data_IF_574548534567
#
_entry.id   IF_574548534567
#
_cell.length_a   1.000
_cell.length_b   1.000
_cell.length_c   1.000
_cell.angle_alpha   90.00
_cell.angle_beta   90.00
_cell.angle_gamma   90.00
#
_symmetry.space_group_name_H-M   'P 1'
#
loop_
_entity.id
_entity.type
_entity.pdbx_description
1 polymer ?
#
# COMPACT_ATOMS: atom_id res chain seq x y z
N UNK A 1 38.19 1.62 28.33
CA UNK A 1 38.13 1.37 26.72
C UNK A 1 37.03 0.83 26.17
N UNK A 2 36.74 -0.52 26.64
CA UNK A 2 35.40 -0.52 26.11
C UNK A 2 33.79 -0.05 26.21
N UNK A 3 33.90 1.01 27.21
CA UNK A 3 32.40 1.30 27.85
C UNK A 3 32.17 2.91 26.92
N UNK A 4 33.51 3.16 25.95
CA UNK A 4 33.01 4.14 25.23
C UNK A 4 32.77 3.78 23.53
N UNK A 5 33.23 2.90 23.26
CA UNK A 5 32.92 1.76 22.05
C UNK A 5 31.21 1.52 22.37
N UNK A 6 30.99 1.45 23.56
CA UNK A 6 29.32 0.57 23.85
C UNK A 6 28.55 1.95 24.06
N UNK A 7 28.95 2.82 24.43
CA UNK A 7 28.16 4.48 24.26
C UNK A 7 28.04 5.02 23.35
N UNK A 8 29.46 4.82 22.50
CA UNK A 8 28.92 5.33 21.15
C UNK A 8 28.25 4.21 19.77
N UNK A 9 28.48 3.32 20.02
CA UNK A 9 27.32 2.03 19.66
C UNK A 9 25.99 2.54 19.87
N UNK A 10 25.62 2.82 20.81
CA UNK A 10 23.95 3.11 21.10
C UNK A 10 23.51 4.39 20.94
N UNK A 11 24.61 5.70 20.91
CA UNK A 11 24.19 6.84 20.29
C UNK A 11 23.99 6.77 18.98
N UNK A 12 24.79 6.24 18.39
CA UNK A 12 24.55 5.67 16.86
C UNK A 12 23.55 4.41 16.18
N UNK A 13 23.39 4.01 17.31
CA UNK A 13 22.18 3.30 17.00
C UNK A 13 20.40 4.00 17.55
N UNK A 14 20.14 4.85 18.07
CA UNK A 14 19.33 5.21 18.62
C UNK A 14 19.50 6.47 17.96
N UNK A 15 20.55 7.56 17.47
CA UNK A 15 20.13 8.47 15.64
C UNK A 15 19.86 7.59 14.91
N UNK A 16 20.42 6.11 14.45
CA UNK A 16 19.81 5.78 13.39
C UNK A 16 18.19 5.65 13.63
N UNK A 17 17.58 4.78 14.74
CA UNK A 17 16.00 4.70 14.94
C UNK A 17 15.47 6.04 14.50
N UNK A 18 15.88 7.05 15.05
CA UNK A 18 14.76 8.50 14.99
C UNK A 18 15.20 8.94 13.56
N UNK A 19 16.37 8.74 13.22
CA UNK A 19 16.49 9.34 11.97
C UNK A 19 15.30 8.33 10.65
N UNK A 20 15.32 7.08 10.92
CA UNK A 20 14.54 5.83 10.30
C UNK A 20 13.03 6.02 10.14
N UNK A 21 12.65 7.15 11.28
CA UNK A 21 10.88 7.45 11.40
C UNK A 21 10.74 8.87 10.63
N UNK A 22 11.94 9.24 10.04
CA UNK A 22 11.66 10.78 9.26
C UNK A 22 12.08 11.10 7.97
N UNK A 23 12.86 10.28 7.81
CA UNK A 23 13.48 10.49 6.08
C UNK A 23 14.30 9.23 5.63
N UNK A 24 13.88 7.86 5.97
CA UNK A 24 14.60 6.99 5.71
C UNK A 24 15.67 6.73 4.43
N UNK A 25 14.61 7.15 2.84
CA UNK A 25 15.21 6.84 1.75
C UNK A 25 16.62 7.89 1.48
N UNK A 26 16.81 9.41 2.33
CA UNK A 26 17.82 10.23 2.11
C UNK A 26 18.96 9.56 2.15
N UNK A 27 18.59 8.26 3.32
CA UNK A 27 20.10 7.59 3.77
C UNK A 27 20.55 6.35 3.01
N UNK A 28 19.63 6.04 2.10
CA UNK A 28 20.44 5.06 1.51
C UNK A 28 21.61 5.41 0.58
N UNK A 29 22.35 4.67 1.12
CA UNK A 29 24.08 4.40 0.25
C UNK A 29 23.84 3.86 -0.58
N UNK A 30 22.77 2.68 -1.28
CA UNK A 30 22.74 2.18 -2.45
C UNK A 30 21.70 3.02 -2.75
N UNK A 31 21.95 3.56 -4.46
CA UNK A 31 21.04 3.49 -5.51
C UNK A 31 20.03 2.56 -5.35
N UNK A 32 19.03 2.44 -5.89
CA UNK A 32 17.51 1.68 -6.25
C UNK A 32 18.02 2.05 -7.97
N UNK A 33 18.65 1.02 -8.80
CA UNK A 33 18.77 1.47 -10.34
C UNK A 33 17.71 0.29 -10.45
N UNK A 34 16.53 1.03 -11.56
CA UNK A 34 15.46 0.19 -11.71
C UNK A 34 15.75 -0.57 -13.50
N UNK A 35 15.71 -1.72 -13.64
CA UNK A 35 15.90 -2.14 -15.46
C UNK A 35 15.56 -1.43 -16.33
N UNK A 36 16.17 -1.55 -17.49
CA UNK A 36 15.57 -0.77 -18.93
C UNK A 36 13.77 -0.99 -18.90
N UNK A 37 13.01 -0.71 -19.49
CA UNK A 37 11.38 -0.91 -20.04
C UNK A 37 11.45 -1.98 -20.68
N UNK A 38 12.47 -2.19 -21.54
CA UNK A 38 12.14 -3.94 -22.04
C UNK A 38 12.23 -5.01 -21.28
N UNK A 39 12.27 -4.74 -20.20
CA UNK A 39 11.90 -6.04 -19.17
C UNK A 39 10.44 -6.67 -18.90
N UNK A 40 9.83 -5.87 -19.45
CA UNK A 40 8.47 -5.62 -19.44
C UNK A 40 7.77 -7.01 -20.25
N UNK A 41 8.52 -7.26 -21.30
CA UNK A 41 7.94 -8.79 -22.68
C UNK A 41 8.63 -9.52 -21.35
N UNK A 42 9.83 -9.79 -20.91
CA UNK A 42 10.01 -11.18 -19.98
C UNK A 42 9.09 -11.06 -18.60
N UNK A 43 9.01 -9.90 -17.98
CA UNK A 43 8.17 -10.28 -16.76
C UNK A 43 6.63 -10.43 -16.75
N UNK A 44 6.13 -9.63 -18.17
CA UNK A 44 4.94 -10.02 -18.42
C UNK A 44 4.71 -12.07 -18.52
N UNK A 45 5.63 -12.54 -19.51
CA UNK A 45 5.09 -13.33 -19.93
C UNK A 45 5.65 -14.41 -18.17
N UNK A 46 6.59 -13.85 -17.67
CA UNK A 46 6.64 -14.74 -16.31
C UNK A 46 5.55 -14.67 -15.48
N UNK A 47 4.89 -13.27 -15.08
CA UNK A 47 3.80 -13.03 -14.55
C UNK A 47 2.52 -14.03 -14.95
N UNK A 48 2.50 -14.59 -16.14
CA UNK A 48 1.58 -14.91 -16.71
C UNK A 48 1.38 -16.36 -16.19
N UNK A 49 2.33 -16.98 -16.79
CA UNK A 49 3.14 -18.51 -16.32
C UNK A 49 2.52 -18.58 -14.88
N UNK A 50 2.95 -17.83 -14.01
CA UNK A 50 2.61 -17.92 -12.80
C UNK A 50 1.14 -17.58 -12.28
N UNK A 51 0.28 -17.40 -13.02
CA UNK A 51 -0.99 -16.69 -12.87
C UNK A 51 -0.97 -15.80 -11.75
N UNK A 52 -0.40 -14.61 -12.13
CA UNK A 52 -0.07 -13.36 -10.97
C UNK A 52 -0.74 -12.34 -11.82
N UNK A 53 -1.02 -12.45 -13.06
CA UNK A 53 -1.14 -11.36 -13.87
C UNK A 53 -3.26 -11.37 -13.62
N UNK A 54 -3.45 -10.91 -12.59
CA UNK A 54 -4.53 -10.62 -12.08
C UNK A 54 -4.86 -9.22 -11.01
N UNK A 55 -5.86 -8.80 -11.51
CA UNK A 55 -7.02 -8.03 -11.05
C UNK A 55 -6.20 -7.96 -9.29
N UNK A 56 -6.76 -9.12 -8.62
CA UNK A 56 -6.61 -9.37 -7.25
C UNK A 56 -5.54 -9.53 -6.59
N UNK A 57 -4.36 -9.68 -7.40
CA UNK A 57 -3.11 -9.99 -7.06
C UNK A 57 -1.98 -9.18 -6.94
N UNK A 58 -1.97 -8.08 -8.44
CA UNK A 58 -1.62 -7.21 -8.20
C UNK A 58 -2.39 -5.89 -7.50
N UNK A 59 -3.79 -5.87 -7.26
CA UNK A 59 -3.97 -4.49 -6.24
C UNK A 59 -3.83 -5.02 -5.12
N UNK A 60 -3.57 -6.22 -4.25
CA UNK A 60 -3.44 -6.67 -2.78
C UNK A 60 -2.13 -6.28 -2.72
N UNK A 61 -1.51 -5.89 -4.20
CA UNK A 61 0.52 -5.61 -3.87
C UNK A 61 0.41 -3.93 -3.18
N UNK A 62 1.32 -3.60 -2.33
CA UNK A 62 1.66 -2.16 -1.74
C UNK A 62 2.03 -1.17 -3.77
N UNK A 63 2.76 -1.79 -3.71
CA UNK A 63 3.65 -1.35 -5.44
C UNK A 63 2.59 -1.38 -6.75
N UNK A 64 1.86 -2.47 -7.26
CA UNK A 64 0.65 -2.66 -7.65
C UNK A 64 -0.17 -1.28 -7.32
N UNK A 65 -0.86 -1.50 -6.16
CA UNK A 65 -1.86 -0.34 -5.62
C UNK A 65 -1.68 1.42 -6.03
N UNK A 66 -0.55 1.71 -5.64
CA UNK A 66 0.32 2.87 -5.72
C UNK A 66 0.51 3.23 -6.95
N UNK A 67 1.00 2.03 -8.19
CA UNK A 67 1.04 2.57 -9.73
C UNK A 67 -0.51 2.35 -10.08
N UNK A 68 -1.33 1.57 -10.02
CA UNK A 68 -2.79 1.71 -10.12
C UNK A 68 -3.53 2.72 -9.85
N UNK A 69 -3.62 3.26 -8.42
CA UNK A 69 -3.75 4.20 -8.35
C UNK A 69 -3.46 5.29 -9.01
N UNK A 70 -2.20 5.63 -9.23
CA UNK A 70 -1.34 6.46 -10.22
C UNK A 70 -1.86 6.37 -11.41
N UNK A 71 -1.89 5.82 -12.18
CA UNK A 71 -2.72 5.57 -13.44
C UNK A 71 -4.40 5.88 -13.75
N UNK A 72 -5.20 5.74 -12.61
CA UNK A 72 -6.45 5.75 -12.68
C UNK A 72 -6.10 7.54 -12.33
N UNK A 73 -5.92 7.82 -11.13
CA UNK A 73 -6.16 9.26 -11.39
C UNK A 73 -5.48 10.40 -12.54
N UNK A 74 -4.69 10.04 -13.27
CA UNK A 74 -3.61 10.67 -14.33
C UNK A 74 -4.38 10.64 -15.76
N UNK A 75 -5.01 9.20 -15.84
CA UNK A 75 -5.21 8.63 -17.19
C UNK A 75 -6.77 8.36 -17.49
N UNK A 76 -7.29 8.19 -16.31
CA UNK A 76 -8.99 7.99 -16.78
C UNK A 76 -9.83 8.87 -15.79
N UNK A 77 -10.25 9.97 -16.18
CA UNK A 77 -11.52 10.77 -15.52
C UNK A 77 -12.45 10.11 -15.23
N UNK A 78 -12.85 9.00 -15.88
CA UNK A 78 -14.06 8.57 -14.74
C UNK A 78 -13.79 7.38 -13.48
N UNK A 79 -12.48 6.90 -13.38
CA UNK A 79 -12.01 5.94 -12.01
C UNK A 79 -11.17 6.69 -11.27
N UNK A 80 -10.80 8.08 -11.37
CA UNK A 80 -10.36 8.57 -10.14
C UNK A 80 -11.29 8.92 -8.59
N UNK A 81 -12.69 9.47 -9.58
CA UNK A 81 -13.61 9.32 -8.20
C UNK A 81 -13.61 8.37 -7.42
N UNK A 82 -13.53 6.94 -8.28
CA UNK A 82 -13.83 5.51 -7.89
C UNK A 82 -12.75 4.79 -6.47
N UNK A 83 -11.74 5.31 -7.10
CA UNK A 83 -10.71 5.45 -6.48
C UNK A 83 -10.21 6.29 -5.07
N UNK A 84 -10.87 7.96 -5.04
CA UNK A 84 -10.79 8.28 -3.71
C UNK A 84 -11.98 7.99 -2.78
N UNK A 85 -13.21 7.32 -3.43
CA UNK A 85 -13.74 6.93 -2.77
C UNK A 85 -13.83 5.43 -2.23
N UNK A 86 -12.85 4.76 -2.49
CA UNK A 86 -12.36 3.43 -2.30
C UNK A 86 -11.60 3.82 -0.98
N UNK A 87 -10.47 4.68 -1.26
CA UNK A 87 -9.80 5.28 -0.71
C UNK A 87 -10.18 5.91 0.96
N UNK A 88 -11.64 6.44 0.59
CA UNK A 88 -12.19 6.73 1.67
C UNK A 88 -13.09 6.27 2.60
N UNK A 89 -13.44 4.77 2.07
CA UNK A 89 -14.18 3.62 2.47
C UNK A 89 -12.85 3.33 3.14
N UNK A 90 -11.14 2.25 2.85
CA UNK A 90 -10.21 2.37 3.50
C UNK A 90 -9.98 2.85 4.86
N UNK A 91 -10.20 4.40 4.84
CA UNK A 91 -10.62 5.09 6.02
C UNK A 91 -11.11 4.96 7.16
N UNK A 92 -12.46 5.02 6.52
CA UNK A 92 -13.26 4.21 7.15
C UNK A 92 -13.45 3.31 7.89
N UNK A 93 -12.93 2.10 7.47
CA UNK A 93 -13.04 1.15 8.37
C UNK A 93 -11.62 1.13 9.33
N UNK A 94 -10.81 1.66 9.04
CA UNK A 94 -9.83 2.27 10.60
C UNK A 94 -9.98 2.54 11.39
N UNK A 95 -11.27 3.74 11.32
CA UNK A 95 -11.58 4.61 12.36
C UNK A 95 -11.99 3.81 13.51
N UNK A 96 -11.45 3.91 14.83
CA UNK A 96 -11.80 3.34 15.64
C UNK A 96 -13.61 3.36 16.39
N UNK A 97 -13.51 4.89 16.19
CA UNK A 97 -14.66 5.82 17.18
C UNK A 97 -15.64 5.69 16.55
N UNK A 98 -16.77 5.63 16.78
CA UNK A 98 -18.07 5.59 16.78
C UNK A 98 -18.66 7.19 15.98
N UNK A 99 -18.58 8.24 16.69
CA UNK A 99 -18.31 9.49 16.63
C UNK A 99 -17.99 9.73 14.89
N UNK A 100 -16.58 9.51 15.06
CA UNK A 100 -16.24 10.00 13.69
C UNK A 100 -16.19 9.33 12.66
N UNK A 101 -16.43 7.81 12.83
CA UNK A 101 -17.26 6.81 11.46
C UNK A 101 -18.13 7.90 11.17
N UNK A 102 -19.45 7.59 12.13
CA UNK A 102 -20.73 8.71 11.63
C UNK A 102 -20.61 9.79 10.40
N UNK A 103 -19.67 10.74 10.90
CA UNK A 103 -19.30 12.01 10.59
C UNK A 103 -18.74 11.50 8.90
N UNK A 104 -17.69 10.93 8.63
CA UNK A 104 -16.42 10.70 7.85
C UNK A 104 -18.02 9.76 6.86
N UNK A 105 -18.46 8.91 7.28
CA UNK A 105 -19.79 8.13 6.67
C UNK A 105 -20.85 8.87 5.59
N UNK A 106 -21.18 9.84 6.63
CA UNK A 106 -22.15 10.99 6.03
C UNK A 106 -21.40 11.92 5.00
N UNK A 107 -20.53 12.18 4.89
CA UNK A 107 -19.38 13.11 4.22
C UNK A 107 -19.26 12.80 2.77
N UNK A 108 -18.74 11.29 2.79
CA UNK A 108 -18.83 10.06 2.00
C UNK A 108 -20.36 9.94 0.74
N UNK A 109 -21.14 10.04 1.58
CA UNK A 109 -21.99 9.59 0.70
C UNK A 109 -22.68 10.92 0.69
N UNK A 110 -22.86 12.03 1.27
CA UNK A 110 -22.57 13.36 0.59
C UNK A 110 -21.78 13.67 -1.05
N UNK A 111 -20.89 13.60 -0.96
CA UNK A 111 -19.64 13.42 -1.89
C UNK A 111 -19.71 12.63 -3.00
N UNK A 112 -19.75 11.07 -2.63
CA UNK A 112 -20.37 10.43 -3.73
C UNK A 112 -21.22 10.12 -4.08
N UNK A 113 -22.06 9.59 -2.79
CA UNK A 113 -23.68 8.67 -3.33
C UNK A 113 -24.40 10.19 -3.79
N UNK A 114 -24.52 11.21 -3.00
CA UNK A 114 -25.48 11.90 -3.01
C UNK A 114 -25.50 13.10 -4.60
N UNK A 115 -23.65 13.08 -5.02
CA UNK A 115 -23.79 13.71 -6.05
C UNK A 115 -23.74 12.59 -7.80
N UNK A 116 -23.75 11.30 -7.30
CA UNK A 116 -23.99 10.54 -8.86
C UNK A 116 -25.49 10.56 -8.84
N UNK A 117 -26.16 10.23 -7.59
CA UNK A 117 -27.43 10.19 -7.80
C UNK A 117 -28.04 11.75 -8.12
N UNK A 118 -27.88 12.66 -8.04
CA UNK A 118 -27.79 13.87 -8.72
C UNK A 118 -27.45 13.91 -10.29
N UNK A 119 -26.57 13.25 -10.88
CA UNK A 119 -25.95 13.05 -11.85
C UNK A 119 -26.55 11.84 -12.82
N UNK A 120 -27.41 11.55 -12.54
CA UNK A 120 -27.94 10.35 -13.31
C UNK A 120 -27.01 9.34 -13.95
N UNK A 121 -26.08 9.02 -13.35
CA UNK A 121 -24.94 8.35 -13.97
C UNK A 121 -24.96 7.40 -13.23
N UNK A 122 -25.92 6.60 -13.31
CA UNK A 122 -26.36 5.09 -12.65
C UNK A 122 -25.05 3.79 -12.84
N UNK A 123 -24.12 4.41 -12.35
CA UNK A 123 -22.95 3.52 -11.85
C UNK A 123 -23.04 2.30 -10.90
N UNK A 124 -23.75 2.42 -10.02
CA UNK A 124 -23.91 1.57 -8.81
C UNK A 124 -25.24 1.28 -8.47
N UNK A 125 -25.00 0.00 -8.14
CA UNK A 125 -26.58 -0.74 -7.74
C UNK A 125 -27.86 -0.41 -6.53
N UNK A 126 -29.09 -0.16 -7.10
CA UNK A 126 -30.14 0.30 -6.37
C UNK A 126 -30.26 -0.24 -4.94
N UNK A 127 -30.08 -1.82 -5.04
CA UNK A 127 -29.66 -2.26 -3.66
C UNK A 127 -28.77 -1.79 -2.92
N UNK A 128 -28.02 -1.32 -3.01
CA UNK A 128 -26.50 -1.02 -2.41
C UNK A 128 -26.70 0.12 -2.26
N UNK A 129 -27.38 1.30 -2.89
CA UNK A 129 -27.99 2.70 -2.38
C UNK A 129 -29.09 2.38 -1.02
N UNK A 130 -29.73 2.09 -1.15
CA UNK A 130 -30.67 1.50 -0.71
C UNK A 130 -30.28 0.92 0.93
N UNK A 131 -29.33 0.00 0.72
CA UNK A 131 -28.30 -0.28 1.66
C UNK A 131 -27.74 0.65 2.58
N UNK A 132 -27.06 1.17 2.23
CA UNK A 132 -26.09 2.75 3.07
C UNK A 132 -27.00 3.28 3.49
N UNK A 133 -28.30 3.87 2.76
CA UNK A 133 -29.36 4.94 2.83
C UNK A 133 -29.76 4.58 4.26
N UNK A 134 -30.11 3.08 4.37
CA UNK A 134 -30.95 2.44 5.37
C UNK A 134 -29.66 2.55 6.90
N UNK A 135 -28.67 2.26 6.79
CA UNK A 135 -27.46 2.00 7.72
C UNK A 135 -27.30 3.34 8.28
N UNK A 136 -27.02 4.26 6.96
CA UNK A 136 -26.92 5.90 7.90
C UNK A 136 -28.13 6.05 8.09
N UNK A 137 -29.18 5.60 8.35
CA UNK A 137 -30.99 6.16 8.81
C UNK A 137 -30.46 5.30 10.41
N UNK A 138 -30.67 4.22 9.79
CA UNK A 138 -30.12 3.44 11.90
C UNK A 138 -28.82 4.04 12.50
N UNK A 139 -28.13 4.47 12.18
CA UNK A 139 -27.08 5.04 12.90
C UNK A 139 -27.31 6.21 13.29
N UNK A 140 -27.99 6.97 13.32
CA UNK A 140 -28.59 7.99 13.86
C UNK A 140 -29.59 7.95 14.93
N UNK A 141 -30.18 6.63 14.88
CA UNK A 141 -30.81 6.08 16.32
C UNK A 141 -30.06 5.50 16.84
N UNK A 142 -29.24 4.70 16.55
CA UNK A 142 -28.41 3.99 17.32
C UNK A 142 -27.00 4.17 17.71
N UNK A 143 -26.61 5.35 16.85
CA UNK A 143 -25.34 5.75 17.68
C UNK A 143 -23.90 5.00 16.99
N UNK A 144 -24.12 4.01 16.21
CA UNK A 144 -23.19 2.98 16.06
C UNK A 144 -23.67 2.35 14.38
N UNK A 145 -22.47 2.83 13.76
CA UNK A 145 -22.07 2.71 12.40
C UNK A 145 -21.27 1.32 12.24
N UNK A 146 -21.51 -0.02 11.43
CA UNK A 146 -20.79 -0.84 11.50
C UNK A 146 -19.47 -0.06 10.52
N UNK A 147 -19.01 -1.16 10.64
CA UNK A 147 -17.20 -0.80 9.81
C UNK A 147 -17.27 -1.47 7.81
N UNK A 148 -18.59 -2.43 8.21
CA UNK A 148 -18.60 -3.35 6.99
C UNK A 148 -19.99 -2.38 6.11
N UNK A 149 -20.21 -0.97 6.73
CA UNK A 149 -21.61 -0.37 5.74
C UNK A 149 -21.19 -0.27 4.23
N UNK A 150 -19.95 -0.18 4.05
CA UNK A 150 -19.54 0.15 2.58
C UNK A 150 -18.97 -0.82 1.68
N UNK A 151 -18.86 -2.25 1.92
CA UNK A 151 -18.44 -3.54 1.76
C UNK A 151 -19.03 -3.59 -0.01
N UNK A 152 -20.26 -3.67 0.14
CA UNK A 152 -21.36 -3.74 -1.51
C UNK A 152 -20.70 -2.38 -2.08
N UNK A 153 -20.40 -1.40 -1.98
CA UNK A 153 -19.77 -0.39 -2.44
C UNK A 153 -18.07 -0.56 -3.05
N UNK A 154 -17.86 -1.66 -1.85
CA UNK A 154 -16.12 -1.48 -2.04
C UNK A 154 -16.09 -2.79 -3.55
N UNK A 155 -16.86 -3.92 -3.61
CA UNK A 155 -16.91 -4.90 -4.75
C UNK A 155 -17.77 -4.34 -5.73
N UNK A 156 -18.52 -3.48 -5.65
CA UNK A 156 -18.78 -2.63 -6.83
C UNK A 156 -18.22 -1.89 -7.84
N UNK A 157 -17.05 -1.39 -7.11
CA UNK A 157 -15.82 -0.36 -7.46
C UNK A 157 -14.82 -1.36 -8.06
N UNK A 158 -14.75 -2.37 -7.24
CA UNK A 158 -13.51 -3.14 -7.86
C UNK A 158 -14.00 -3.84 -8.80
N UNK A 159 -15.14 -4.66 -9.48
CA UNK A 159 -15.85 -4.92 -10.07
C UNK A 159 -15.63 -4.19 -11.42
N UNK A 160 -15.77 -2.99 -11.15
CA UNK A 160 -15.58 -1.88 -12.44
C UNK A 160 -14.65 -1.64 -12.98
N UNK A 161 -13.21 -1.57 -11.82
CA UNK A 161 -12.08 -1.79 -11.73
C UNK A 161 -11.40 -2.47 -12.33
N UNK A 162 -11.95 -3.75 -12.45
CA UNK A 162 -10.82 -4.77 -12.94
C UNK A 162 -11.22 -5.59 -14.01
N UNK A 163 -12.54 -5.05 -14.88
CA UNK A 163 -12.57 -5.07 -16.16
C UNK A 163 -11.47 -3.84 -17.42
N UNK A 164 -12.09 -2.79 -17.90
CA UNK A 164 -11.69 -2.15 -19.02
C UNK A 164 -10.37 -1.33 -18.37
N UNK A 165 -10.84 -0.79 -17.32
CA UNK A 165 -9.25 0.11 -16.20
C UNK A 165 -8.26 -0.67 -15.89
N UNK A 166 -8.43 -2.39 -15.49
CA UNK A 166 -7.66 -2.86 -15.33
C UNK A 166 -6.25 -3.13 -16.61
N UNK A 167 -7.48 -3.33 -18.01
CA UNK A 167 -6.58 -4.22 -19.53
C UNK A 167 -6.31 -2.81 -19.76
N UNK A 168 -6.54 -1.67 -19.49
CA UNK A 168 -5.83 -0.36 -19.61
C UNK A 168 -4.44 -0.02 -19.21
N UNK A 169 -4.83 -0.14 -17.41
CA UNK A 169 -3.44 -0.14 -17.00
C UNK A 169 -2.49 -1.03 -17.38
N UNK A 170 -2.63 -2.84 -17.49
CA UNK A 170 -1.84 -3.53 -18.26
C UNK A 170 -0.91 -3.27 -19.53
N UNK A 171 -1.64 -2.23 -20.58
CA UNK A 171 -1.12 -1.95 -21.86
C UNK A 171 -0.40 -0.48 -21.33
N UNK A 172 -0.82 -0.08 -20.07
CA UNK A 172 -0.22 1.28 -19.93
C UNK A 172 1.41 1.13 -19.43
N UNK A 173 2.39 2.45 -19.30
CA UNK A 173 3.77 2.33 -18.63
C UNK A 173 3.75 2.52 -17.39
N UNK A 174 2.47 2.45 -16.52
CA UNK A 174 2.09 1.97 -15.29
C UNK A 174 2.73 0.83 -14.91
N UNK A 175 2.27 -0.55 -15.65
CA UNK A 175 2.80 -1.25 -15.58
C UNK A 175 3.93 -1.81 -15.86
N UNK A 176 4.71 -1.01 -16.94
CA UNK A 176 5.74 -1.45 -17.11
C UNK A 176 6.43 -1.36 -16.06
N UNK A 177 6.53 0.41 -15.24
CA UNK A 177 7.38 0.52 -13.98
C UNK A 177 6.93 -0.60 -13.27
N UNK A 178 5.86 -1.13 -13.04
CA UNK A 178 5.36 -2.47 -11.85
C UNK A 178 6.09 -3.75 -12.56
N UNK A 179 6.45 -4.22 -13.95
CA UNK A 179 7.58 -5.15 -13.92
C UNK A 179 8.49 -4.12 -13.62
N UNK A 180 9.23 -3.49 -13.98
CA UNK A 180 10.86 -3.31 -13.04
C UNK A 180 10.84 -2.92 -11.79
N UNK A 181 10.46 -3.40 -10.82
CA UNK A 181 9.55 -3.05 -9.57
C UNK A 181 9.80 -4.56 -9.38
N UNK A 182 9.15 -5.44 -9.56
CA UNK A 182 9.00 -7.07 -9.76
C UNK A 182 10.10 -7.79 -9.86
N UNK A 183 10.43 -7.27 -11.24
CA UNK A 183 12.28 -7.70 -11.39
C UNK A 183 12.95 -7.44 -10.74
N UNK A 184 13.05 -6.19 -10.36
CA UNK A 184 13.89 -5.56 -8.58
C UNK A 184 13.57 -6.62 -7.91
N UNK A 185 12.34 -6.86 -7.36
CA UNK A 185 11.97 -8.07 -6.09
C UNK A 185 12.47 -9.40 -5.76
N UNK A 186 12.24 -10.14 -7.59
CA UNK A 186 12.28 -11.12 -7.54
C UNK A 186 14.24 -11.59 -7.69
N UNK A 187 14.98 -10.11 -8.02
CA UNK A 187 16.24 -10.43 -8.31
C UNK A 187 17.07 -10.06 -7.35
N UNK A 188 16.64 -9.37 -5.40
CA UNK A 188 17.23 -9.44 -4.66
C UNK A 188 17.49 -10.70 -4.43
N UNK A 189 19.51 -10.65 -4.35
CA UNK A 189 19.88 -11.49 -3.99
C UNK A 189 20.70 -10.80 -2.38
N UNK A 190 20.11 -10.96 -0.91
CA UNK A 190 20.60 -9.94 -0.09
C UNK A 190 22.45 -10.47 0.36
N UNK A 191 23.19 -10.01 0.32
CA UNK A 191 24.41 -9.95 1.01
C UNK A 191 24.65 -9.45 2.16
N UNK A 192 25.63 -9.96 3.31
CA UNK A 192 25.90 -8.69 3.91
C UNK A 192 26.79 -7.19 4.03
N UNK A 193 26.83 -7.27 2.43
CA UNK A 193 27.23 -5.91 1.92
C UNK A 193 25.73 -4.79 2.20
N UNK A 194 24.63 -5.21 1.94
CA UNK A 194 23.35 -4.82 1.97
C UNK A 194 23.00 -4.55 3.27
N UNK A 195 23.48 -4.32 4.38
CA UNK A 195 23.43 -4.18 5.88
C UNK A 195 24.96 -3.32 6.39
N UNK A 196 24.24 -2.33 6.72
CA UNK A 196 25.67 -1.72 7.77
C UNK A 196 24.77 -2.32 9.03
N UNK A 197 25.39 -3.10 9.51
CA UNK A 197 25.48 -4.30 11.17
C UNK A 197 25.71 -2.75 12.31
N UNK A 198 25.07 -2.52 13.19
CA UNK A 198 25.46 -1.56 14.13
C UNK A 198 25.48 -2.86 15.19
N UNK A 199 24.97 -2.28 16.41
CA UNK A 199 25.44 -3.26 17.69
C UNK A 199 23.85 -4.44 17.71
N UNK A 200 24.45 -5.71 18.85
CA UNK A 200 23.82 -6.45 19.55
C UNK A 200 22.64 -5.66 20.45
N UNK A 201 21.41 -6.35 19.50
CA UNK A 201 20.43 -6.04 20.63
C UNK A 201 19.57 -7.02 21.09
N UNK A 202 19.89 -8.50 20.83
CA UNK A 202 19.27 -9.55 21.90
C UNK A 202 20.52 -10.50 21.69
N UNK A 203 21.12 -11.45 22.73
CA UNK A 203 21.26 -12.53 23.05
C UNK A 203 20.60 -13.70 23.40
N UNK A 204 20.24 -14.91 22.24
CA UNK A 204 20.09 -16.30 22.94
C UNK A 204 20.78 -17.44 22.62
N UNK A 205 20.25 -18.56 22.65
CA UNK A 205 20.88 -19.88 22.37
C UNK A 205 21.56 -20.09 21.05
N UNK A 206 20.88 -19.93 20.27
CA UNK A 206 20.70 -20.16 18.38
C UNK A 206 21.58 -18.62 17.73
N UNK A 207 22.06 -17.64 18.48
CA UNK A 207 23.17 -16.62 18.28
C UNK A 207 22.69 -15.22 18.91
N UNK A 208 23.33 -13.81 17.89
CA UNK A 208 23.02 -12.72 18.25
C UNK A 208 22.33 -12.16 17.71
N UNK A 209 21.32 -11.47 17.62
CA UNK A 209 20.53 -10.21 17.04
C UNK A 209 21.20 -9.14 17.26
N UNK A 210 21.91 -8.31 15.51
CA UNK A 210 21.88 -7.31 15.42
C UNK A 210 21.52 -6.11 14.96
N UNK A 211 20.81 -5.06 15.16
CA UNK A 211 20.34 -3.87 14.73
C UNK A 211 21.37 -3.72 13.11
N UNK A 212 20.69 -3.35 12.35
CA UNK A 212 20.94 -2.96 10.89
C UNK A 212 20.18 -2.24 10.36
N UNK A 213 21.00 -1.22 9.43
CA UNK A 213 20.39 -0.71 8.58
C UNK A 213 20.51 -0.96 6.88
N UNK A 214 19.57 -0.81 6.59
CA UNK A 214 19.59 -1.78 4.72
C UNK A 214 19.90 -0.90 3.93
N UNK A 215 21.02 -0.87 3.62
CA UNK A 215 22.01 0.06 2.93
C UNK A 215 21.12 0.71 1.83
N UNK A 216 19.96 0.04 1.03
CA UNK A 216 19.08 0.78 -0.31
C UNK A 216 17.88 1.56 0.01
N UNK A 217 17.69 1.44 1.22
CA UNK A 217 16.08 1.91 2.10
C UNK A 217 16.97 3.07 2.85
N UNK A 218 17.73 2.68 3.71
CA UNK A 218 17.96 3.25 5.18
C UNK A 218 17.08 2.84 6.40
N UNK A 219 16.36 1.77 6.21
CA UNK A 219 15.40 1.04 7.15
C UNK A 219 16.24 0.73 8.10
N UNK A 220 15.87 0.83 9.17
CA UNK A 220 16.21 -0.28 10.00
C UNK A 220 15.41 -1.58 10.68
N UNK A 221 16.44 -2.29 10.53
CA UNK A 221 16.12 -3.99 10.54
C UNK A 221 16.41 -4.47 11.87
N UNK A 222 16.25 -5.49 12.07
CA UNK A 222 17.11 -6.61 12.94
C UNK A 222 17.75 -7.80 12.32
N UNK A 223 18.78 -8.28 11.99
CA UNK A 223 19.21 -9.22 11.68
C UNK A 223 19.81 -10.36 12.17
N UNK A 224 19.50 -11.39 12.08
CA UNK A 224 20.22 -12.85 12.42
C UNK A 224 21.09 -13.15 11.81
N UNK A 225 22.72 -12.72 12.03
CA UNK A 225 23.56 -14.08 10.95
C UNK A 225 23.13 -15.39 11.43
N UNK A 226 22.72 -16.35 9.85
CA UNK A 226 22.66 -17.75 9.75
C UNK A 226 24.57 -17.61 9.45
N UNK A 227 25.05 -18.40 10.56
CA UNK A 227 26.31 -19.24 10.28
C UNK A 227 26.34 -20.11 9.56
#
# INVERSE_FOLDING_TARGET
MADLEAVLADVSYLMAMEMSKSTPAARASKRIALPDPSIRSIMTKYLEKNGELTFDKIFNQKLGYLLFRDYCLNNSDDAAPQISFYEDIRKFEKLETDEERIKLGKEIYDQYIMKELLSHTHKFSKSTLDHAHELLTLSQKTKKLPSDTFSPYVDEILQTLQGEVFDSFLRSNRFTRFCQWKNLELNINLTTNDFSVHRIIGRGGFGEVYGCRKADTGKICCQLPCG
#
